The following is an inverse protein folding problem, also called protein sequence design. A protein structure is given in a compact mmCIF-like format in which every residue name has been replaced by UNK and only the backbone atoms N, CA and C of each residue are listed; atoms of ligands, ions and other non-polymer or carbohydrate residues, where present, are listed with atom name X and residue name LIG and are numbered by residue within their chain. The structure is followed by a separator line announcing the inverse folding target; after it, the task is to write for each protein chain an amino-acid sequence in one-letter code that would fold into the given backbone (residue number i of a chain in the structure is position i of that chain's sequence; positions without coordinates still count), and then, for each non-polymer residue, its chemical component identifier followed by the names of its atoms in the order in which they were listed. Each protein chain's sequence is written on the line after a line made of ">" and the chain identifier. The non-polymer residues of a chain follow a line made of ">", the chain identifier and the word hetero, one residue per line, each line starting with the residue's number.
data_IF_485409378129
#
_entry.id   IF_485409378129
#
_cell.length_a   1.000
_cell.length_b   1.000
_cell.length_c   1.000
_cell.angle_alpha   90.00
_cell.angle_beta   90.00
_cell.angle_gamma   90.00
#
_symmetry.space_group_name_H-M   'P 1'
#
loop_
_entity.id
_entity.type
_entity.pdbx_description
1 polymer ?
#
# COMPACT_ATOMS: atom_id res chain seq x y z
N UNK A 1 9.61 -14.22 26.92
CA UNK A 1 8.87 -12.96 27.57
C UNK A 1 10.24 -11.80 27.70
N UNK A 2 10.64 -11.25 26.82
CA UNK A 2 11.94 -10.02 26.88
C UNK A 2 11.37 -8.88 27.61
N UNK A 3 12.36 -7.91 28.41
CA UNK A 3 11.92 -6.65 28.47
C UNK A 3 12.72 -6.01 27.87
N UNK A 4 11.99 -4.61 26.78
CA UNK A 4 12.66 -3.39 26.46
C UNK A 4 12.13 -2.45 26.99
N UNK A 5 13.49 -1.94 27.77
CA UNK A 5 13.05 -0.10 28.38
C UNK A 5 13.63 0.40 27.12
N UNK A 6 12.75 1.48 26.43
CA UNK A 6 12.96 2.34 25.82
C UNK A 6 12.48 4.13 26.24
N UNK A 7 13.99 4.86 26.18
CA UNK A 7 13.91 6.00 26.54
C UNK A 7 13.68 6.60 24.88
N UNK A 8 12.48 7.73 25.38
CA UNK A 8 12.14 8.26 24.09
C UNK A 8 12.19 9.81 24.43
N UNK A 9 11.96 10.72 23.48
CA UNK A 9 11.78 12.07 23.45
C UNK A 9 10.84 12.31 24.01
N UNK A 10 10.59 13.51 24.77
CA UNK A 10 8.98 14.25 25.12
C UNK A 10 8.10 13.97 24.49
N UNK A 11 8.28 14.47 23.38
CA UNK A 11 7.95 14.59 21.66
C UNK A 11 7.21 13.51 21.33
N UNK A 12 7.81 12.10 21.63
CA UNK A 12 7.92 11.16 20.59
C UNK A 12 6.80 10.53 21.74
N UNK A 13 6.98 10.44 23.14
CA UNK A 13 6.48 9.53 23.96
C UNK A 13 5.10 10.53 24.12
N UNK A 14 4.91 12.04 23.73
CA UNK A 14 3.49 12.28 23.98
C UNK A 14 2.31 12.13 22.52
N UNK A 15 3.39 11.42 21.21
CA UNK A 15 2.75 11.22 20.34
C UNK A 15 2.41 9.99 20.31
N UNK A 16 2.68 9.02 20.42
CA UNK A 16 2.71 7.67 20.92
C UNK A 16 1.88 7.42 22.32
N UNK A 17 1.47 8.60 22.74
CA UNK A 17 0.44 8.46 23.64
C UNK A 17 -0.83 8.90 23.55
N UNK A 18 -1.13 9.96 22.33
CA UNK A 18 -1.83 10.24 21.85
C UNK A 18 -2.44 8.89 20.76
N UNK A 19 -1.57 8.84 20.34
CA UNK A 19 -2.21 7.52 18.99
C UNK A 19 -2.69 6.28 19.76
N UNK A 20 -1.83 5.79 21.26
CA UNK A 20 -3.05 5.18 22.09
C UNK A 20 -4.16 5.33 22.45
N UNK A 21 -4.38 6.55 23.29
CA UNK A 21 -5.64 6.68 22.98
C UNK A 21 -6.71 6.98 22.04
N UNK A 22 -6.10 6.95 20.71
CA UNK A 22 -7.05 7.94 19.65
C UNK A 22 -7.31 5.91 19.35
N UNK A 23 -6.66 5.13 19.82
CA UNK A 23 -6.68 3.67 19.36
C UNK A 23 -7.45 2.67 20.70
N UNK A 24 -7.92 3.56 21.94
CA UNK A 24 -8.27 2.79 22.46
C UNK A 24 -7.44 1.55 23.20
N UNK A 25 -6.21 1.90 23.11
CA UNK A 25 -5.35 0.85 23.61
C UNK A 25 -4.06 1.37 24.94
N UNK A 26 -3.41 0.49 25.18
CA UNK A 26 -2.35 1.08 26.09
C UNK A 26 -1.62 0.96 25.31
N UNK A 27 -0.07 2.20 26.40
CA UNK A 27 1.01 2.69 25.47
C UNK A 27 2.17 1.06 24.55
N UNK A 28 2.06 0.42 25.56
CA UNK A 28 2.74 -0.76 25.37
C UNK A 28 2.06 -1.52 24.27
N UNK A 29 0.89 -1.55 24.31
CA UNK A 29 0.20 -2.43 22.87
C UNK A 29 0.74 -1.74 21.59
N UNK A 30 0.42 -0.33 21.41
CA UNK A 30 0.58 0.84 20.09
C UNK A 30 1.78 0.33 20.12
N UNK A 31 3.17 0.64 20.93
CA UNK A 31 4.67 0.75 20.83
C UNK A 31 4.73 -0.67 19.97
N UNK A 32 4.12 -1.88 20.36
CA UNK A 32 4.41 -3.32 20.33
C UNK A 32 3.78 -3.18 18.44
N UNK A 33 2.71 -3.10 18.24
CA UNK A 33 2.51 -2.88 16.76
C UNK A 33 2.65 -2.03 15.91
N UNK A 34 3.78 -0.88 16.54
CA UNK A 34 4.21 -0.19 15.28
C UNK A 34 5.66 -1.15 14.94
N UNK A 35 6.06 -1.42 15.93
CA UNK A 35 7.42 -2.03 15.75
C UNK A 35 6.64 -3.67 14.94
N UNK A 36 6.02 -4.12 15.32
CA UNK A 36 6.01 -5.10 14.36
C UNK A 36 5.54 -4.62 13.19
N UNK A 37 4.46 -3.81 12.92
CA UNK A 37 4.61 -3.25 11.67
C UNK A 37 5.44 -2.83 11.07
N UNK A 38 6.15 -2.09 11.90
CA UNK A 38 8.20 -1.63 11.03
C UNK A 38 8.64 -2.94 10.53
N UNK A 39 8.85 -3.96 11.45
CA UNK A 39 9.93 -5.05 11.23
C UNK A 39 9.62 -6.62 10.46
N UNK A 40 8.08 -6.31 10.52
CA UNK A 40 7.43 -7.25 10.09
C UNK A 40 6.95 -7.27 8.90
N UNK A 41 6.29 -6.28 8.83
CA UNK A 41 5.95 -6.03 7.46
C UNK A 41 7.47 -5.32 6.34
N UNK A 42 7.80 -6.97 5.69
CA UNK A 42 8.69 -6.92 4.65
C UNK A 42 8.90 -5.31 3.83
N UNK A 43 9.44 -4.74 3.98
CA UNK A 43 9.90 -3.53 3.06
C UNK A 43 9.61 -3.96 1.91
N UNK A 44 8.07 -4.15 1.11
CA UNK A 44 7.49 -4.48 -0.06
C UNK A 44 7.94 -2.50 -1.29
N UNK A 45 8.03 -1.91 -0.26
CA UNK A 45 8.72 -0.53 -0.54
C UNK A 45 9.96 -0.46 -1.65
N UNK A 46 11.17 -1.62 -0.96
CA UNK A 46 12.15 -1.86 -1.66
C UNK A 46 11.92 -2.74 -2.68
N UNK A 47 11.36 -3.55 -3.07
CA UNK A 47 10.57 -3.94 -4.10
C UNK A 47 9.70 -3.20 -5.44
N UNK A 48 8.62 -2.54 -4.45
CA UNK A 48 7.54 -2.25 -5.44
C UNK A 48 8.66 -0.62 -5.94
N UNK A 49 9.29 -0.08 -4.98
CA UNK A 49 10.25 0.93 -5.32
C UNK A 49 11.18 1.04 -6.27
N UNK A 50 12.14 0.21 -6.24
CA UNK A 50 13.09 -0.83 -7.19
C UNK A 50 11.72 -1.19 -8.33
N UNK A 51 11.11 -1.47 -8.38
CA UNK A 51 9.92 -2.38 -9.80
C UNK A 51 10.06 -0.67 -10.54
N UNK A 52 8.62 0.48 -9.67
CA UNK A 52 8.47 1.52 -10.11
C UNK A 52 9.58 2.58 -10.92
N UNK A 53 10.92 2.28 -10.22
CA UNK A 53 11.97 3.05 -10.56
C UNK A 53 12.90 2.52 -11.74
N UNK A 54 12.54 1.06 -11.96
CA UNK A 54 13.53 0.08 -13.19
C UNK A 54 12.02 0.62 -14.62
N UNK A 55 10.53 0.48 -14.16
CA UNK A 55 9.67 0.76 -15.15
C UNK A 55 9.50 2.38 -15.37
N UNK A 56 9.85 3.33 -14.30
CA UNK A 56 9.85 4.67 -14.52
C UNK A 56 11.88 5.23 -15.51
N UNK A 57 12.54 4.40 -15.15
CA UNK A 57 13.60 3.91 -15.87
C UNK A 57 13.65 3.70 -17.66
N UNK A 58 12.70 2.74 -17.50
CA UNK A 58 12.45 2.02 -19.09
C UNK A 58 11.67 2.47 -19.74
N UNK A 59 10.62 3.95 -19.45
CA UNK A 59 9.46 4.57 -19.73
C UNK A 59 8.51 3.71 -20.15
N UNK A 60 8.36 2.40 -19.24
CA UNK A 60 6.94 1.95 -19.43
C UNK A 60 6.44 1.95 -18.46
N UNK A 61 6.66 3.27 -17.77
CA UNK A 61 5.68 3.68 -16.44
C UNK A 61 5.48 5.19 -16.48
N UNK A 62 4.40 5.67 -17.08
CA UNK A 62 3.91 7.13 -17.82
C UNK A 62 3.44 7.26 -16.19
N UNK A 63 3.44 9.18 -16.06
CA UNK A 63 2.21 9.46 -14.69
C UNK A 63 1.00 10.17 -15.60
N UNK A 64 0.28 9.87 -14.78
CA UNK A 64 -0.92 10.05 -15.92
C UNK A 64 -1.20 11.52 -16.14
N UNK A 65 -1.36 11.70 -17.20
CA UNK A 65 -1.83 13.09 -17.45
C UNK A 65 -2.45 13.58 -16.71
N UNK A 66 -3.13 14.93 -17.07
CA UNK A 66 -3.66 15.96 -16.70
C UNK A 66 -5.14 15.90 -17.01
N UNK A 67 -5.75 15.18 -18.19
CA UNK A 67 -6.82 14.62 -18.64
C UNK A 67 -7.32 13.39 -17.55
N UNK A 68 -6.33 12.35 -17.90
CA UNK A 68 -6.53 11.35 -16.87
C UNK A 68 -6.41 11.17 -15.61
N UNK A 69 -6.14 12.33 -14.84
CA UNK A 69 -6.18 13.19 -13.73
C UNK A 69 -7.47 13.61 -13.31
N UNK A 70 -8.07 13.94 -14.22
CA UNK A 70 -9.35 14.62 -14.17
C UNK A 70 -10.34 13.71 -14.18
N UNK A 71 -10.19 12.42 -15.32
CA UNK A 71 -11.33 11.23 -15.38
C UNK A 71 -10.83 10.84 -14.17
N UNK A 72 -9.89 10.51 -13.22
CA UNK A 72 -9.81 9.55 -12.54
C UNK A 72 -10.90 10.28 -11.21
N UNK A 73 -10.16 11.50 -10.85
CA UNK A 73 -10.90 12.27 -9.84
C UNK A 73 -12.75 12.25 -10.00
N UNK A 74 -13.20 12.11 -11.21
CA UNK A 74 -14.51 11.53 -11.27
C UNK A 74 -15.08 10.25 -11.56
N UNK A 75 -14.09 9.47 -11.56
CA UNK A 75 -14.81 8.11 -11.01
C UNK A 75 -15.46 7.67 -9.60
N UNK A 76 -16.57 7.84 -9.51
CA UNK A 76 -16.49 7.51 -8.27
C UNK A 76 -17.28 6.21 -7.85
N UNK A 77 -16.99 5.02 -8.83
CA UNK A 77 -17.02 3.64 -8.71
C UNK A 77 -15.74 3.10 -7.21
N UNK A 78 -16.17 2.83 -6.74
CA UNK A 78 -15.48 1.95 -5.05
C UNK A 78 -14.36 0.78 -5.85
N UNK A 79 -13.36 0.81 -5.43
CA UNK A 79 -12.77 -0.40 -5.70
C UNK A 79 -13.56 -2.15 -5.92
N UNK A 80 -14.65 -2.64 -4.88
CA UNK A 80 -15.38 -3.55 -4.64
C UNK A 80 -16.30 -3.41 -6.23
N UNK A 81 -16.70 -2.31 -6.34
CA UNK A 81 -18.03 -2.30 -7.20
C UNK A 81 -16.82 -2.21 -8.60
N UNK A 82 -15.94 -1.88 -9.19
CA UNK A 82 -14.54 -2.22 -9.85
C UNK A 82 -14.77 -3.48 -10.28
N UNK A 83 -14.36 -4.46 -8.99
CA UNK A 83 -13.94 -5.74 -8.94
C UNK A 83 -15.29 -6.53 -9.38
N UNK A 84 -16.46 -6.05 -8.97
CA UNK A 84 -18.25 -6.99 -8.87
C UNK A 84 -18.25 -6.82 -10.60
N UNK A 85 -17.90 -5.65 -11.22
CA UNK A 85 -18.23 -5.68 -12.51
C UNK A 85 -17.26 -6.14 -13.40
N UNK A 86 -16.06 -6.52 -12.94
CA UNK A 86 -15.12 -6.93 -13.51
C UNK A 86 -15.61 -8.71 -13.75
N UNK A 87 -15.50 -8.68 -12.30
CA UNK A 87 -16.00 -10.39 -11.96
C UNK A 87 -17.33 -11.09 -12.41
N UNK A 88 -18.27 -9.61 -13.00
CA UNK A 88 -19.51 -9.84 -13.78
C UNK A 88 -19.98 -9.98 -15.32
N UNK A 89 -18.88 -9.39 -15.72
CA UNK A 89 -18.72 -9.05 -17.54
C UNK A 89 -18.26 -10.67 -17.80
N UNK A 90 -18.72 -10.83 -19.33
CA UNK A 90 -18.53 -12.28 -19.65
C UNK A 90 -17.92 -11.69 -20.41
N UNK A 91 -16.41 -12.55 -20.03
CA UNK A 91 -15.02 -12.13 -20.90
C UNK A 91 -13.90 -13.10 -19.93
N UNK A 92 -12.58 -13.35 -20.30
CA UNK A 92 -11.65 -13.37 -19.83
C UNK A 92 -11.37 -12.62 -18.47
N UNK A 93 -11.33 -13.23 -17.49
CA UNK A 93 -10.39 -12.32 -16.33
C UNK A 93 -9.28 -10.95 -16.65
N UNK A 94 -9.30 -10.25 -16.06
CA UNK A 94 -8.53 -9.32 -16.23
C UNK A 94 -7.07 -9.65 -16.34
N UNK A 95 -6.48 -10.57 -15.38
CA UNK A 95 -5.49 -11.41 -14.91
C UNK A 95 -4.95 -12.49 -16.01
N UNK A 96 -5.94 -12.54 -16.96
CA UNK A 96 -5.89 -13.77 -17.78
C UNK A 96 -5.49 -13.14 -19.14
N UNK A 97 -6.40 -11.89 -19.13
CA UNK A 97 -6.09 -10.69 -20.48
C UNK A 97 -4.85 -10.61 -20.70
N UNK A 98 -4.23 -10.11 -19.04
CA UNK A 98 -2.07 -9.36 -18.77
C UNK A 98 -2.24 -10.39 -18.78
N UNK A 99 -1.94 -11.63 -18.89
CA UNK A 99 -0.77 -12.86 -19.18
C UNK A 99 -1.20 -13.19 -20.60
N UNK A 100 -1.98 -13.05 -21.47
CA UNK A 100 -1.98 -13.19 -22.59
C UNK A 100 -1.17 -12.26 -23.71
N UNK A 101 -1.73 -10.67 -23.07
CA UNK A 101 -0.86 -9.55 -23.48
C UNK A 101 0.65 -9.35 -23.19
N UNK A 102 1.32 -10.16 -21.89
CA UNK A 102 2.68 -10.07 -21.71
C UNK A 102 3.35 -10.96 -22.61
N UNK A 103 2.67 -11.75 -23.58
CA UNK A 103 3.54 -13.08 -24.27
C UNK A 103 4.27 -14.07 -23.20
N UNK A 104 4.96 -15.12 -23.94
CA UNK A 104 6.05 -15.89 -23.39
C UNK A 104 7.29 -14.84 -22.71
N UNK A 105 6.95 -16.19 -21.53
CA UNK A 105 7.84 -15.05 -20.62
C UNK A 105 9.64 -16.24 -20.81
N UNK A 106 9.73 -15.45 -21.59
CA UNK A 106 11.35 -15.72 -22.94
C UNK A 106 12.74 -15.55 -21.17
#
# INVERSE_FOLDING_TARGET
>A
MTLLTLELEPELYENLRQEASRLGKSLEKTAETILYQRLTTPTSASGKAKAIKALKKAGLLTELGPEMKKRAEQANLSLEEVRAALDAAPGKPLSELIIEMRGPKI
#
